data_IF_176334638891
#
_entry.id   IF_176334638891
#
_cell.length_a   1.000
_cell.length_b   1.000
_cell.length_c   1.000
_cell.angle_alpha   90.00
_cell.angle_beta   90.00
_cell.angle_gamma   90.00
#
_symmetry.space_group_name_H-M   'P 1'
#
loop_
_entity.id
_entity.type
_entity.pdbx_description
1 polymer ?
#
# COMPACT_ATOMS: atom_id res chain seq x y z
N UNK A 1 9.97 -15.61 1.99
CA UNK A 1 9.03 -15.06 0.82
C UNK A 1 8.22 -14.32 1.61
N UNK A 2 7.90 -13.22 1.90
CA UNK A 2 6.89 -12.58 2.85
C UNK A 2 4.92 -13.04 1.69
N UNK A 3 4.29 -13.34 1.95
CA UNK A 3 3.15 -14.19 1.78
C UNK A 3 2.21 -12.78 1.96
N UNK A 4 1.99 -11.97 0.10
CA UNK A 4 0.87 -11.00 0.21
C UNK A 4 -0.40 -10.98 1.34
N UNK A 5 -0.76 -9.35 2.24
CA UNK A 5 -1.84 -9.33 2.22
C UNK A 5 -3.08 -9.61 1.89
N UNK A 6 -4.29 -9.53 2.93
CA UNK A 6 -5.43 -10.41 2.90
C UNK A 6 -6.53 -9.66 2.72
N UNK A 7 -7.46 -9.51 1.53
CA UNK A 7 -9.57 -8.34 1.91
C UNK A 7 -8.39 -7.05 1.73
N UNK A 8 -7.41 -6.86 0.84
CA UNK A 8 -6.98 -5.23 0.95
C UNK A 8 -8.52 -4.70 0.48
N UNK A 9 -8.59 -3.35 0.94
CA UNK A 9 -9.39 -2.63 0.38
C UNK A 9 -8.61 -0.83 0.72
N UNK A 10 -9.14 -0.46 -0.86
CA UNK A 10 -8.34 1.27 -0.88
C UNK A 10 -9.64 1.73 -1.34
N UNK A 11 -9.45 3.43 -0.23
CA UNK A 11 -10.66 4.52 -0.62
C UNK A 11 -9.83 5.71 -0.74
N UNK A 12 -10.31 7.01 -1.10
CA UNK A 12 -9.77 8.01 -1.51
C UNK A 12 -11.01 9.09 -0.55
N UNK A 13 -10.00 9.68 0.44
CA UNK A 13 -10.68 11.26 0.73
C UNK A 13 -10.12 12.12 0.58
N UNK A 14 -9.89 13.44 -0.09
CA UNK A 14 -9.70 14.58 -0.86
C UNK A 14 -8.55 14.29 -1.20
N UNK A 15 -7.01 14.09 -0.66
CA UNK A 15 -5.94 14.40 -0.56
C UNK A 15 -4.96 12.65 0.10
N UNK A 16 -6.03 12.37 0.58
CA UNK A 16 -5.89 10.81 1.83
C UNK A 16 -6.27 9.66 1.00
N UNK A 17 -5.38 8.82 0.88
CA UNK A 17 -5.82 7.49 0.88
C UNK A 17 -5.59 6.76 1.77
N UNK A 18 -6.71 5.76 2.15
CA UNK A 18 -6.96 5.38 3.11
C UNK A 18 -6.99 3.41 2.55
N UNK A 19 -5.82 2.97 3.20
CA UNK A 19 -5.70 1.42 3.42
C UNK A 19 -6.61 0.50 4.22
N UNK A 20 -6.84 -0.45 4.06
CA UNK A 20 -6.99 -1.43 5.29
C UNK A 20 -7.02 -2.64 4.48
N UNK A 21 -6.39 -3.59 5.15
CA UNK A 21 -5.83 -4.94 4.90
C UNK A 21 -6.17 -5.93 6.12
N UNK A 22 -6.53 -7.39 5.94
CA UNK A 22 -6.64 -8.20 7.03
C UNK A 22 -5.21 -8.31 7.59
N UNK A 23 -4.55 -8.28 9.15
CA UNK A 23 -3.59 -8.23 9.79
C UNK A 23 -2.95 -10.05 9.30
N UNK A 24 -1.87 -10.61 9.20
CA UNK A 24 -1.81 -12.13 9.45
C UNK A 24 -1.14 -12.02 10.82
N UNK A 25 -0.97 -13.20 11.54
CA UNK A 25 -0.07 -13.39 12.68
C UNK A 25 1.26 -13.45 12.30
N UNK A 26 1.50 -14.07 11.03
CA UNK A 26 2.87 -13.94 10.64
C UNK A 26 3.85 -12.88 10.61
N UNK A 27 3.26 -11.56 10.32
CA UNK A 27 3.49 -9.87 10.16
C UNK A 27 3.25 -9.34 12.00
N UNK A 28 3.43 -10.22 12.98
CA UNK A 28 2.81 -9.27 14.03
C UNK A 28 4.13 -8.42 14.93
N UNK A 29 5.38 -8.48 13.90
CA UNK A 29 6.23 -8.12 14.68
C UNK A 29 6.37 -6.56 13.36
N UNK A 30 7.32 -5.24 13.81
CA UNK A 30 7.02 -4.20 13.64
C UNK A 30 8.32 -4.01 12.15
N UNK A 31 8.68 -5.35 12.59
CA UNK A 31 9.77 -5.01 11.18
C UNK A 31 9.19 -5.22 9.73
N UNK A 32 7.95 -5.76 9.52
CA UNK A 32 7.39 -5.74 8.49
C UNK A 32 6.57 -4.42 8.18
N UNK A 33 6.75 -4.09 7.21
CA UNK A 33 6.34 -2.56 6.44
C UNK A 33 5.58 -2.65 5.10
N UNK A 34 4.31 -2.15 5.23
CA UNK A 34 3.82 -2.03 3.49
C UNK A 34 4.10 -0.69 2.85
N UNK A 35 4.40 -0.67 1.68
CA UNK A 35 5.17 -0.57 0.66
C UNK A 35 3.58 -0.14 -0.53
N UNK A 36 2.79 1.23 -1.05
CA UNK A 36 2.32 1.42 -1.59
C UNK A 36 2.49 1.95 -2.95
N UNK A 37 1.80 1.29 -4.19
CA UNK A 37 1.89 1.76 -5.67
C UNK A 37 1.00 2.13 -6.34
N UNK A 38 0.90 3.37 -6.72
CA UNK A 38 0.02 4.15 -7.30
C UNK A 38 0.56 3.60 -9.27
N UNK A 39 -0.15 3.10 -9.90
CA UNK A 39 0.01 2.91 -11.04
C UNK A 39 -1.16 3.59 -11.87
N UNK A 40 -0.99 4.75 -12.94
CA UNK A 40 -1.48 4.90 -13.69
C UNK A 40 -0.95 3.68 -15.41
N UNK A 41 -1.35 3.41 -16.04
CA UNK A 41 -0.74 2.65 -17.25
C UNK A 41 -0.63 3.13 -18.04
N UNK A 42 -0.84 4.41 -17.81
CA UNK A 42 -0.40 5.10 -19.51
C UNK A 42 0.37 6.10 -19.28
N UNK A 43 0.75 6.76 -18.02
CA UNK A 43 1.58 8.02 -17.80
C UNK A 43 2.65 7.84 -16.70
N UNK A 44 2.20 7.89 -15.77
CA UNK A 44 2.85 7.81 -14.45
C UNK A 44 2.73 6.84 -13.45
N UNK A 45 3.51 6.92 -12.69
CA UNK A 45 3.43 5.72 -11.17
C UNK A 45 3.84 6.29 -10.27
N UNK A 46 3.51 6.23 -8.92
CA UNK A 46 4.00 7.00 -7.64
C UNK A 46 4.20 5.68 -6.50
N UNK A 47 5.20 5.88 -5.85
CA UNK A 47 5.71 4.83 -4.79
C UNK A 47 6.39 6.01 -4.05
N UNK A 48 5.59 5.54 -2.70
CA UNK A 48 5.73 5.47 -1.18
C UNK A 48 6.08 3.88 -0.37
N UNK A 49 7.05 4.09 -0.08
CA UNK A 49 7.81 2.99 0.70
C UNK A 49 8.01 3.24 2.45
N UNK A 50 7.38 2.10 2.81
CA UNK A 50 7.29 2.31 4.28
C UNK A 50 6.27 3.30 4.91
N UNK A 51 5.47 2.85 5.09
CA UNK A 51 4.20 3.76 5.20
C UNK A 51 3.56 3.49 6.50
N UNK A 52 3.56 2.07 6.68
CA UNK A 52 2.56 1.78 8.33
C UNK A 52 3.95 0.30 8.13
N UNK A 53 3.01 -0.14 9.87
CA UNK A 53 3.26 -1.60 10.07
C UNK A 53 2.20 -2.80 9.45
N UNK A 54 2.73 -3.82 9.09
CA UNK A 54 1.85 -4.71 8.48
C UNK A 54 1.12 -4.89 9.79
N UNK A 55 1.17 -5.12 10.69
CA UNK A 55 0.35 -5.48 11.79
C UNK A 55 -0.59 -4.96 12.05
N UNK A 56 -0.83 -3.40 11.37
CA UNK A 56 -1.81 -1.92 12.06
C UNK A 56 -2.89 -2.33 11.58
N UNK A 57 -3.13 -3.27 10.18
CA UNK A 57 -4.38 -3.71 9.77
C UNK A 57 -4.60 -2.32 8.67
N UNK A 58 -4.07 -1.22 8.75
CA UNK A 58 -4.59 0.24 7.77
C UNK A 58 -3.62 1.21 8.22
N UNK A 59 -3.85 2.01 7.38
CA UNK A 59 -2.89 3.28 7.25
C UNK A 59 -3.42 3.98 6.07
N UNK A 60 -3.06 5.16 6.43
CA UNK A 60 -3.36 6.70 5.81
C UNK A 60 -2.33 7.11 4.91
N UNK A 61 -2.76 7.70 3.81
CA UNK A 61 -0.60 7.96 3.47
C UNK A 61 -2.07 9.27 2.16
N UNK A 62 -0.84 10.41 2.67
CA UNK A 62 -1.14 11.94 2.06
C UNK A 62 -0.13 11.95 0.76
N UNK A 63 -1.26 12.48 -0.28
CA UNK A 63 -0.53 12.69 -1.14
C UNK A 63 -1.53 14.01 -2.45
N UNK A 64 -1.01 15.76 -1.87
CA UNK A 64 -1.55 16.56 -2.22
C UNK A 64 -1.52 16.90 -3.13
N UNK A 65 -1.44 16.16 -4.32
CA UNK A 65 -2.09 16.24 -5.86
C UNK A 65 -3.64 15.06 -6.43
N UNK A 66 -3.39 14.39 -5.13
CA UNK A 66 -4.83 13.21 -5.84
C UNK A 66 -6.00 14.26 -5.61
N UNK A 67 -6.12 15.16 -5.03
CA UNK A 67 -7.74 15.90 -5.82
C UNK A 67 -7.48 16.37 -7.04
N UNK A 68 -6.38 16.56 -7.87
CA UNK A 68 -6.39 17.26 -8.96
C UNK A 68 -5.92 16.26 -9.85
N UNK A 69 -6.20 14.88 -9.62
CA UNK A 69 -5.78 13.89 -10.49
C UNK A 69 -7.07 14.25 -11.81
N UNK A 70 -6.00 13.60 -12.73
CA UNK A 70 -7.06 13.62 -14.13
C UNK A 70 -7.02 12.22 -14.68
N UNK A 71 -6.82 11.17 -13.81
CA UNK A 71 -6.47 9.80 -14.16
C UNK A 71 -6.76 9.13 -12.89
N UNK A 72 -7.42 7.37 -13.13
CA UNK A 72 -7.57 6.77 -12.33
C UNK A 72 -6.13 5.99 -12.18
N UNK A 73 -6.05 5.76 -10.52
CA UNK A 73 -4.84 4.90 -10.24
C UNK A 73 -5.05 3.76 -10.17
N UNK A 74 -4.19 2.37 -10.55
CA UNK A 74 -4.39 1.44 -9.68
C UNK A 74 -2.99 1.28 -8.70
N UNK A 75 -4.07 0.94 -7.61
CA UNK A 75 -3.51 0.64 -6.28
C UNK A 75 -2.96 -0.91 -5.61
N UNK A 76 -1.20 -0.82 -5.45
CA UNK A 76 -0.79 -2.11 -5.35
C UNK A 76 -0.21 -1.87 -4.01
N UNK A 77 -0.08 -2.66 -3.13
CA UNK A 77 0.73 -2.77 -1.79
C UNK A 77 1.68 -4.35 -1.74
N UNK A 78 2.84 -3.50 -1.20
CA UNK A 78 3.61 -4.98 -1.01
C UNK A 78 4.41 -5.28 0.55
N UNK A 79 4.70 -5.51 0.71
CA UNK A 79 5.37 -6.31 2.06
C UNK A 79 6.88 -5.55 2.16
N UNK A 80 7.34 -5.09 3.21
CA UNK A 80 9.01 -5.21 3.33
C UNK A 80 9.30 -5.25 4.72
N UNK A 81 10.28 -6.88 4.68
CA UNK A 81 10.91 -6.88 5.70
C UNK A 81 12.55 -6.32 5.88
N UNK A 82 11.94 -5.40 6.59
CA UNK A 82 12.87 -4.01 6.79
C UNK A 82 14.48 -4.64 7.32
N UNK A 83 13.85 -6.11 8.62
CA UNK A 83 15.02 -6.70 8.75
C UNK A 83 16.44 -6.87 7.55
N UNK A 84 15.34 -8.44 7.27
CA UNK A 84 16.40 -9.28 5.42
C UNK A 84 16.52 -8.20 4.55
N UNK A 85 15.73 -7.14 4.23
CA UNK A 85 15.53 -6.52 3.07
C UNK A 85 14.85 -6.90 2.03
N UNK A 86 13.92 -8.12 2.42
CA UNK A 86 13.22 -8.82 1.87
C UNK A 86 12.16 -8.47 1.16
N UNK A 87 11.65 -8.29 -0.12
CA UNK A 87 10.32 -8.09 -0.65
C UNK A 87 9.49 -8.82 -0.45
N UNK A 88 8.31 -8.95 -0.88
CA UNK A 88 7.02 -9.40 -1.08
C UNK A 88 6.51 -9.24 -2.58
N UNK A 89 5.67 -10.16 -3.24
CA UNK A 89 5.36 -9.78 -4.26
C UNK A 89 4.16 -8.84 -3.97
N UNK A 90 3.39 -7.83 -4.90
CA UNK A 90 2.58 -6.97 -4.70
C UNK A 90 1.82 -7.69 -5.20
N UNK A 91 0.06 -6.95 -4.23
CA UNK A 91 -1.41 -7.50 -4.31
C UNK A 91 -2.26 -6.08 -5.15
N UNK A 92 -3.25 -6.34 -5.42
CA UNK A 92 -3.87 -5.88 -6.05
C UNK A 92 -5.19 -5.04 -5.48
N UNK A 93 -5.31 -3.67 -4.74
CA UNK A 93 -6.22 -3.33 -3.45
C UNK A 93 -7.39 -2.56 -4.59
N UNK A 94 -7.26 -2.24 -5.66
CA UNK A 94 -8.31 -1.64 -5.99
C UNK A 94 -8.11 -0.37 -7.27
N UNK A 95 -9.10 0.24 -7.03
CA UNK A 95 -8.66 1.54 -8.13
C UNK A 95 -9.47 2.79 -7.26
N UNK A 96 -8.61 3.89 -7.62
CA UNK A 96 -9.05 5.34 -6.65
C UNK A 96 -8.88 6.47 -7.73
#
# INVERSE_FOLDING_TARGET
MPTPLSNCQVSINNDVIDLIWDADDQYSDNVYKINLVLLDPFNESHLRTSIASVSEGSCSVQFDWLKRKTTDFHVYVGIWDTLDGGFSNSIYCGVI
#
